data_IF_948443372544
#
_entry.id   IF_948443372544
#
_cell.length_a   1.000
_cell.length_b   1.000
_cell.length_c   1.000
_cell.angle_alpha   90.00
_cell.angle_beta   90.00
_cell.angle_gamma   90.00
#
_symmetry.space_group_name_H-M   'P 1'
#
loop_
_entity.id
_entity.type
_entity.pdbx_description
1 polymer ?
#
# COMPACT_ATOMS: atom_id res chain seq x y z
N UNK A 1 -22.42 46.89 -17.47
CA UNK A 1 -21.70 45.36 -17.59
C UNK A 1 -22.74 44.21 -16.79
N UNK A 2 -23.56 44.27 -16.76
CA UNK A 2 -25.11 43.73 -16.19
C UNK A 2 -25.72 42.46 -16.95
N UNK A 3 -25.23 41.82 -18.07
CA UNK A 3 -26.40 41.00 -18.91
C UNK A 3 -25.71 39.91 -19.58
N UNK A 4 -24.24 39.30 -18.93
CA UNK A 4 -23.61 38.04 -18.91
C UNK A 4 -24.02 37.18 -17.57
N UNK A 5 -24.69 37.97 -16.68
CA UNK A 5 -24.52 36.63 -15.70
C UNK A 5 -25.87 36.34 -15.42
N UNK A 6 -26.34 36.40 -15.70
CA UNK A 6 -27.96 35.75 -16.03
C UNK A 6 -28.16 34.49 -16.51
N UNK A 7 -27.11 34.17 -18.08
CA UNK A 7 -26.96 33.38 -18.50
C UNK A 7 -26.15 31.81 -18.18
N UNK A 8 -25.44 32.71 -17.19
CA UNK A 8 -24.50 31.37 -16.60
C UNK A 8 -24.86 30.55 -15.06
N UNK A 9 -26.05 31.33 -14.63
CA UNK A 9 -26.78 30.80 -14.16
C UNK A 9 -28.28 29.74 -14.45
N UNK A 10 -28.33 29.71 -15.47
CA UNK A 10 -29.62 28.98 -15.97
C UNK A 10 -28.98 27.48 -16.60
N UNK A 11 -27.81 27.78 -16.88
CA UNK A 11 -27.04 26.29 -17.48
C UNK A 11 -26.78 25.10 -16.28
N UNK A 12 -25.95 25.98 -15.08
CA UNK A 12 -25.85 25.29 -13.81
C UNK A 12 -27.14 24.42 -13.39
N UNK A 13 -28.38 24.83 -13.79
CA UNK A 13 -29.49 24.02 -13.29
C UNK A 13 -29.99 22.88 -13.99
N UNK A 14 -29.72 22.94 -15.30
CA UNK A 14 -30.13 21.94 -16.25
C UNK A 14 -29.36 20.59 -16.47
N UNK A 15 -28.10 20.88 -15.64
CA UNK A 15 -27.41 18.96 -15.71
C UNK A 15 -27.63 17.92 -14.15
N UNK A 16 -28.44 18.42 -13.55
CA UNK A 16 -28.94 17.62 -12.41
C UNK A 16 -29.76 16.94 -12.06
N UNK A 17 -30.19 16.76 -13.66
CA UNK A 17 -31.52 16.09 -14.24
C UNK A 17 -31.62 14.72 -15.11
N UNK A 18 -30.23 13.53 -13.94
CA UNK A 18 -30.60 12.03 -15.08
C UNK A 18 -29.17 11.55 -14.22
N UNK A 19 -29.24 10.26 -13.89
CA UNK A 19 -30.35 9.04 -13.84
C UNK A 19 -30.30 8.41 -12.51
N UNK A 20 -31.34 8.16 -12.17
CA UNK A 20 -31.59 7.43 -10.59
C UNK A 20 -31.28 6.25 -11.55
N UNK A 21 -30.90 5.33 -11.40
CA UNK A 21 -31.01 3.59 -11.36
C UNK A 21 -32.29 2.65 -10.47
N UNK A 22 -32.94 2.07 -11.71
CA UNK A 22 -34.10 1.83 -10.59
C UNK A 22 -33.83 1.13 -9.65
N UNK A 23 -33.67 0.48 -8.48
CA UNK A 23 -33.54 -1.03 -8.01
C UNK A 23 -34.74 -1.62 -8.08
N UNK A 24 -34.23 -2.96 -9.13
CA UNK A 24 -35.38 -4.17 -9.17
C UNK A 24 -34.97 -4.61 -8.00
N UNK A 25 -36.16 -5.03 -7.01
CA UNK A 25 -36.51 -5.58 -6.02
C UNK A 25 -36.55 -7.57 -6.69
N UNK A 26 -36.05 -7.94 -6.51
CA UNK A 26 -35.95 -9.43 -7.48
C UNK A 26 -36.75 -10.10 -5.96
N UNK A 27 -38.06 -9.92 -6.20
CA UNK A 27 -38.54 -11.50 -4.81
C UNK A 27 -37.77 -12.70 -5.06
N UNK A 28 -36.64 -13.03 -4.15
CA UNK A 28 -36.25 -14.03 -3.91
C UNK A 28 -37.24 -15.25 -3.53
N UNK A 29 -37.88 -16.37 -4.44
CA UNK A 29 -38.70 -17.01 -3.54
C UNK A 29 -37.91 -17.85 -2.53
N UNK A 30 -38.14 -17.77 -1.25
CA UNK A 30 -37.74 -18.56 -0.19
C UNK A 30 -37.81 -20.44 -0.63
N UNK A 31 -36.72 -20.50 -1.19
CA UNK A 31 -36.69 -22.14 -1.23
C UNK A 31 -36.56 -22.53 -0.23
N UNK A 32 -37.95 -23.71 0.34
CA UNK A 32 -38.21 -24.69 1.20
C UNK A 32 -36.45 -25.71 1.23
N UNK A 33 -36.33 -25.83 2.72
CA UNK A 33 -34.71 -26.47 3.19
C UNK A 33 -34.91 -27.72 2.84
N UNK A 34 -34.63 -28.45 1.49
CA UNK A 34 -34.65 -29.73 1.41
C UNK A 34 -33.32 -30.36 2.18
N UNK A 35 -34.42 -31.54 3.49
CA UNK A 35 -33.92 -32.22 4.28
C UNK A 35 -32.84 -32.82 3.78
N UNK A 36 -31.92 -32.82 4.24
CA UNK A 36 -30.59 -33.92 3.72
C UNK A 36 -30.62 -34.97 4.03
N UNK A 37 -30.56 -36.04 3.13
CA UNK A 37 -30.49 -37.30 3.25
C UNK A 37 -29.93 -37.85 5.04
N UNK A 38 -30.63 -38.42 5.56
CA UNK A 38 -30.37 -39.14 6.73
C UNK A 38 -29.28 -40.21 6.69
N UNK A 39 -28.56 -40.43 6.01
CA UNK A 39 -27.89 -41.60 5.95
C UNK A 39 -26.59 -40.72 5.25
N UNK A 40 -25.76 -39.37 5.38
CA UNK A 40 -24.70 -38.82 4.78
C UNK A 40 -23.71 -40.06 5.76
N UNK A 41 -22.77 -40.69 5.25
CA UNK A 41 -21.37 -41.47 6.25
C UNK A 41 -21.31 -40.41 6.75
N UNK A 42 -20.62 -40.05 7.98
CA UNK A 42 -20.10 -38.77 8.87
C UNK A 42 -18.82 -38.93 8.22
N UNK A 43 -18.06 -38.27 7.76
CA UNK A 43 -16.77 -37.45 7.40
C UNK A 43 -16.06 -37.56 8.23
N UNK A 44 -15.03 -38.42 8.56
CA UNK A 44 -14.21 -38.83 9.53
C UNK A 44 -13.30 -37.42 9.41
N UNK A 45 -13.15 -36.85 10.33
CA UNK A 45 -12.77 -34.89 10.72
C UNK A 45 -11.37 -36.05 10.97
N UNK A 46 -9.97 -35.12 10.25
CA UNK A 46 -8.92 -35.47 10.14
C UNK A 46 -8.18 -35.25 11.18
N UNK A 47 -7.53 -35.65 11.99
CA UNK A 47 -6.82 -35.87 13.18
C UNK A 47 -6.28 -34.36 13.21
N UNK A 48 -6.31 -33.85 14.28
CA UNK A 48 -5.86 -32.61 14.39
C UNK A 48 -4.15 -32.48 14.07
N UNK A 49 -3.72 -31.73 12.42
CA UNK A 49 -2.68 -31.65 12.59
C UNK A 49 -1.57 -31.01 13.65
N UNK A 50 -1.10 -32.31 14.19
CA UNK A 50 0.15 -31.51 15.52
C UNK A 50 1.01 -30.56 14.90
N UNK A 51 0.98 -29.33 15.13
CA UNK A 51 1.70 -28.10 14.91
C UNK A 51 2.98 -28.56 15.30
N UNK A 52 4.64 -29.21 14.51
CA UNK A 52 5.33 -29.22 14.95
C UNK A 52 5.41 -28.22 16.21
N UNK A 53 6.47 -28.65 16.63
CA UNK A 53 7.13 -27.46 17.76
C UNK A 53 7.71 -26.16 17.06
N UNK A 54 7.96 -25.30 17.12
CA UNK A 54 8.21 -24.16 16.04
C UNK A 54 8.84 -22.70 16.88
N UNK A 55 10.19 -22.84 17.05
CA UNK A 55 10.75 -21.49 17.50
C UNK A 55 11.05 -20.19 16.18
N UNK A 56 9.83 -19.08 16.37
CA UNK A 56 10.09 -18.06 15.38
C UNK A 56 11.29 -17.19 16.08
N UNK A 57 11.66 -16.85 14.51
CA UNK A 57 13.01 -15.68 14.81
C UNK A 57 13.21 -14.72 13.30
N UNK A 58 12.77 -13.57 14.15
CA UNK A 58 13.04 -12.22 12.69
C UNK A 58 13.76 -12.32 11.66
N UNK A 59 13.09 -12.54 10.42
CA UNK A 59 13.71 -12.40 9.55
C UNK A 59 13.23 -11.57 8.50
N UNK A 60 14.05 -11.26 7.01
CA UNK A 60 13.30 -10.46 6.00
C UNK A 60 13.85 -11.44 4.85
N UNK A 61 12.67 -11.60 3.61
CA UNK A 61 12.95 -11.89 2.47
C UNK A 61 12.60 -10.91 1.58
N UNK A 62 13.23 -10.55 0.64
CA UNK A 62 13.32 -9.95 -0.46
C UNK A 62 12.09 -10.57 -1.61
N UNK A 63 11.31 -9.52 -1.93
CA UNK A 63 10.61 -9.79 -2.86
C UNK A 63 10.29 -8.89 -4.29
N UNK A 64 11.64 -10.21 -5.51
CA UNK A 64 11.90 -9.33 -6.26
C UNK A 64 10.63 -9.06 -8.19
N UNK A 65 10.04 -9.52 -7.52
CA UNK A 65 8.69 -9.41 -8.37
C UNK A 65 7.91 -7.70 -7.93
N UNK A 66 7.62 -8.14 -6.83
CA UNK A 66 7.12 -6.34 -6.42
C UNK A 66 8.34 -5.70 -6.56
N UNK A 67 9.32 -5.82 -6.03
CA UNK A 67 10.68 -4.50 -6.40
C UNK A 67 10.92 -4.48 -7.88
N UNK A 68 11.18 -5.20 -8.53
CA UNK A 68 10.95 -4.90 -10.38
C UNK A 68 9.11 -3.96 -10.72
N UNK A 69 8.30 -4.21 -9.99
CA UNK A 69 6.96 -3.58 -10.31
C UNK A 69 7.03 -1.79 -9.77
N UNK A 70 7.68 -1.86 -8.61
CA UNK A 70 7.81 -0.72 -7.80
C UNK A 70 8.91 0.31 -8.80
N UNK A 71 9.67 -0.25 -9.06
CA UNK A 71 10.78 0.07 -9.67
C UNK A 71 10.16 0.87 -11.08
N UNK A 72 9.64 -0.32 -11.90
CA UNK A 72 8.81 0.34 -13.33
C UNK A 72 7.85 1.34 -12.79
N UNK A 73 7.15 1.70 -11.69
CA UNK A 73 6.00 2.58 -10.97
C UNK A 73 6.83 3.70 -11.33
N UNK A 74 8.30 3.49 -11.07
CA UNK A 74 8.96 4.78 -10.24
C UNK A 74 10.00 5.27 -11.81
N UNK A 75 10.00 4.36 -12.97
CA UNK A 75 10.27 5.02 -13.95
C UNK A 75 9.73 6.44 -14.10
N UNK A 76 10.80 7.28 -15.12
CA UNK A 76 9.99 8.90 -15.07
C UNK A 76 10.60 9.79 -14.48
N UNK A 77 11.06 8.87 -12.81
CA UNK A 77 11.21 10.29 -12.15
C UNK A 77 12.54 10.45 -12.50
N UNK A 78 12.73 12.05 -13.18
CA UNK A 78 13.39 12.84 -13.14
C UNK A 78 15.28 13.07 -12.26
N UNK A 79 15.66 11.42 -11.95
CA UNK A 79 16.76 11.71 -11.43
C UNK A 79 17.64 10.74 -11.44
N UNK A 80 19.46 10.85 -11.22
CA UNK A 80 20.57 10.72 -12.24
C UNK A 80 20.58 8.80 -12.01
N UNK A 81 20.41 8.73 -10.44
CA UNK A 81 19.85 7.42 -10.25
C UNK A 81 18.85 6.71 -9.23
N UNK A 82 18.32 6.11 -9.71
CA UNK A 82 17.12 5.43 -8.89
C UNK A 82 17.48 3.72 -8.45
N UNK A 83 16.45 3.53 -7.12
CA UNK A 83 16.87 1.92 -6.46
C UNK A 83 15.69 2.06 -5.85
N UNK A 84 14.79 0.84 -6.55
CA UNK A 84 13.53 0.43 -5.45
C UNK A 84 13.83 -0.92 -4.80
N UNK A 85 13.06 -1.06 -4.10
CA UNK A 85 12.91 -2.53 -3.46
C UNK A 85 12.18 -2.67 -2.59
N UNK A 86 11.08 -3.85 -2.41
CA UNK A 86 9.98 -4.57 -1.19
C UNK A 86 10.58 -5.69 -0.35
N UNK A 87 10.39 -5.87 0.75
CA UNK A 87 10.99 -6.95 1.76
C UNK A 87 9.78 -7.15 2.53
N UNK A 88 9.56 -8.53 2.57
CA UNK A 88 8.60 -8.61 3.52
C UNK A 88 9.45 -8.91 4.95
N UNK A 89 8.78 -8.64 5.21
CA UNK A 89 9.26 -8.41 7.15
C UNK A 89 8.20 -9.86 8.15
N UNK A 90 9.17 -10.42 8.87
CA UNK A 90 8.38 -11.67 9.00
C UNK A 90 9.30 -12.29 10.11
N UNK A 91 8.81 -13.50 10.51
CA UNK A 91 9.26 -14.37 11.38
C UNK A 91 9.63 -15.74 10.60
N UNK A 92 11.00 -16.23 10.66
CA UNK A 92 11.08 -18.03 10.22
C UNK A 92 10.37 -18.98 11.37
N UNK A 93 10.13 -19.20 10.90
CA UNK A 93 9.75 -20.94 11.74
C UNK A 93 10.34 -21.71 11.54
N UNK A 94 11.52 -22.55 12.49
CA UNK A 94 12.42 -23.09 12.73
C UNK A 94 12.45 -24.33 13.60
N UNK A 95 12.17 -25.33 12.75
CA UNK A 95 12.37 -27.43 13.25
C UNK A 95 13.29 -27.06 14.67
N UNK A 96 13.37 -28.01 15.02
CA UNK A 96 14.17 -28.90 15.96
C UNK A 96 15.61 -29.09 15.89
N UNK A 97 16.10 -28.80 14.60
CA UNK A 97 17.41 -28.94 13.70
C UNK A 97 17.88 -27.48 13.37
N UNK A 98 16.72 -26.41 13.60
CA UNK A 98 16.97 -25.02 13.73
C UNK A 98 16.76 -24.44 11.94
N UNK A 99 16.24 -25.62 10.80
CA UNK A 99 15.87 -25.28 9.90
C UNK A 99 14.64 -24.65 9.49
N UNK A 100 14.43 -23.57 8.92
CA UNK A 100 13.42 -22.65 8.34
C UNK A 100 12.43 -23.78 7.76
N UNK A 101 11.09 -23.49 8.48
CA UNK A 101 10.33 -24.79 7.71
C UNK A 101 8.87 -23.79 6.88
N UNK A 102 8.83 -22.40 7.60
CA UNK A 102 7.72 -21.46 6.95
C UNK A 102 8.16 -20.32 7.61
N UNK A 103 7.40 -19.13 6.71
CA UNK A 103 7.80 -17.94 7.23
C UNK A 103 6.77 -17.21 7.30
N UNK A 104 6.43 -17.10 8.16
CA UNK A 104 5.16 -16.31 8.82
C UNK A 104 5.44 -14.53 8.20
N UNK A 105 4.77 -13.87 7.13
CA UNK A 105 5.33 -12.59 6.89
C UNK A 105 4.09 -11.86 7.36
N UNK A 106 4.47 -11.08 8.48
CA UNK A 106 3.89 -9.58 9.04
C UNK A 106 3.64 -8.27 7.99
N UNK A 107 4.43 -7.83 7.16
CA UNK A 107 4.40 -6.89 6.94
C UNK A 107 5.40 -6.77 5.57
N UNK A 108 5.20 -5.72 4.27
CA UNK A 108 5.75 -5.40 3.47
C UNK A 108 6.63 -3.96 3.46
N UNK A 109 7.88 -3.85 3.65
CA UNK A 109 8.73 -2.84 3.78
C UNK A 109 8.71 -2.43 2.21
N UNK A 110 8.86 -0.73 2.20
CA UNK A 110 9.27 -0.71 0.97
C UNK A 110 10.64 0.27 1.19
N UNK A 111 11.98 -0.10 0.07
CA UNK A 111 13.39 0.79 0.43
C UNK A 111 12.96 1.56 -1.38
N UNK A 112 13.40 3.14 -1.06
CA UNK A 112 13.86 3.85 -2.43
C UNK A 112 14.70 4.72 -2.03
N UNK A 113 15.69 4.35 -3.02
CA UNK A 113 17.19 5.71 -2.78
C UNK A 113 16.85 6.24 -4.22
N UNK A 114 17.14 7.78 -4.40
CA UNK A 114 16.93 9.04 -5.15
C UNK A 114 18.22 9.50 -5.08
N UNK A 115 19.39 9.50 -5.80
CA UNK A 115 19.97 10.90 -6.33
C UNK A 115 19.83 11.95 -6.49
N UNK A 116 20.13 12.99 -5.92
CA UNK A 116 19.74 14.18 -6.09
C UNK A 116 20.94 15.54 -5.85
N UNK A 117 20.67 16.14 -6.61
CA UNK A 117 22.03 17.12 -6.69
C UNK A 117 22.01 18.05 -5.22
N UNK A 118 21.26 18.34 -4.53
CA UNK A 118 20.97 19.14 -3.50
C UNK A 118 20.57 18.17 -2.45
N UNK A 119 20.49 18.09 -1.14
CA UNK A 119 19.47 17.98 0.29
C UNK A 119 18.62 19.32 0.31
N UNK A 120 19.60 20.77 0.09
CA UNK A 120 18.52 21.34 0.65
C UNK A 120 17.86 22.24 -0.16
N UNK A 121 17.33 21.35 -1.11
CA UNK A 121 16.51 22.47 -2.34
C UNK A 121 14.94 21.28 -1.86
N UNK A 122 14.34 21.71 -0.61
CA UNK A 122 12.72 20.74 -0.18
C UNK A 122 11.70 21.12 -1.03
N UNK A 123 12.01 21.81 -2.23
CA UNK A 123 10.93 22.25 -2.82
C UNK A 123 11.17 20.98 -3.68
N UNK A 124 12.21 20.46 -4.42
CA UNK A 124 12.69 19.78 -5.34
C UNK A 124 12.73 17.96 -4.68
N UNK A 125 12.74 17.88 -3.31
CA UNK A 125 13.08 16.56 -2.36
C UNK A 125 11.25 16.28 -2.21
N UNK A 126 10.56 17.52 -1.65
CA UNK A 126 9.31 17.38 -1.81
C UNK A 126 8.76 16.73 -2.96
N UNK A 127 8.21 17.31 -3.62
CA UNK A 127 7.75 16.62 -5.21
C UNK A 127 7.99 15.44 -5.59
N UNK A 128 9.64 15.45 -5.25
CA UNK A 128 10.09 13.65 -5.82
C UNK A 128 9.31 12.52 -4.40
N UNK A 129 9.11 13.28 -3.01
CA UNK A 129 8.44 12.34 -2.44
C UNK A 129 7.09 12.32 -2.37
N UNK A 130 6.57 13.26 -3.09
CA UNK A 130 4.81 12.27 -3.43
C UNK A 130 4.72 12.26 -4.62
N UNK A 131 5.63 12.20 -5.69
CA UNK A 131 5.73 11.30 -6.67
C UNK A 131 5.84 9.95 -6.19
N UNK A 132 6.93 9.39 -5.13
CA UNK A 132 7.35 8.29 -5.07
C UNK A 132 5.88 7.60 -4.17
N UNK A 133 4.78 8.17 -3.43
CA UNK A 133 4.23 7.89 -2.42
C UNK A 133 3.41 8.06 -3.41
N UNK A 134 2.72 8.83 -4.29
CA UNK A 134 1.59 8.49 -5.51
C UNK A 134 2.12 6.68 -5.89
N UNK A 135 3.68 6.89 -6.80
CA UNK A 135 3.59 5.21 -7.33
C UNK A 135 3.13 4.46 -6.33
N UNK A 136 3.82 4.02 -5.11
CA UNK A 136 3.37 3.41 -3.91
C UNK A 136 1.84 3.16 -3.61
N UNK A 137 1.21 4.22 -4.48
CA UNK A 137 -0.62 3.55 -4.20
C UNK A 137 -0.88 2.75 -4.97
N UNK A 138 -0.42 2.37 -6.18
CA UNK A 138 -0.31 1.32 -6.64
C UNK A 138 -0.45 0.04 -6.28
N UNK A 139 0.59 -0.39 -4.88
CA UNK A 139 0.86 -1.54 -3.73
C UNK A 139 -0.34 -1.01 -2.71
N UNK A 140 -1.54 -1.33 -2.57
CA UNK A 140 -1.98 -1.17 -1.37
C UNK A 140 -2.14 -2.19 -0.70
N UNK A 141 -1.76 -2.44 0.70
CA UNK A 141 -1.73 -3.19 1.69
C UNK A 141 -2.21 -4.73 1.63
N UNK A 142 -3.07 -4.73 1.56
CA UNK A 142 -3.97 -5.87 0.91
C UNK A 142 -3.81 -6.41 -0.34
N UNK A 143 -2.58 -6.15 -0.99
CA UNK A 143 -2.34 -6.64 -1.83
C UNK A 143 -0.72 -7.35 -1.94
N UNK A 144 -0.34 -6.63 -0.56
CA UNK A 144 1.17 -6.74 -0.53
C UNK A 144 1.24 -7.80 0.55
N UNK A 145 2.23 -8.89 0.74
CA UNK A 145 2.28 -9.79 1.71
C UNK A 145 2.62 -9.22 3.26
N UNK A 146 1.77 -10.02 4.35
CA UNK A 146 1.57 -9.53 5.60
C UNK A 146 0.48 -8.71 5.66
N UNK A 147 -0.61 -9.06 6.76
CA UNK A 147 -1.60 -8.16 6.93
C UNK A 147 -1.34 -6.60 7.67
N UNK A 148 -0.21 -6.53 8.09
CA UNK A 148 -0.02 -5.39 9.34
C UNK A 148 0.29 -4.13 7.38
N UNK A 149 -0.11 -3.04 7.78
CA UNK A 149 1.05 -1.89 7.17
C UNK A 149 2.25 -1.59 7.57
N UNK A 150 2.96 -1.46 6.93
CA UNK A 150 4.65 -1.88 6.28
C UNK A 150 4.69 -0.26 6.64
N UNK A 151 6.28 -0.14 6.57
CA UNK A 151 7.27 1.06 6.34
C UNK A 151 7.19 1.78 5.45
N UNK A 152 7.40 2.82 4.48
CA UNK A 152 8.19 3.11 3.46
C UNK A 152 9.61 3.67 3.78
N UNK A 153 10.95 3.59 3.66
CA UNK A 153 11.85 4.17 3.85
C UNK A 153 12.30 4.85 1.90
N UNK A 154 12.77 5.95 2.28
CA UNK A 154 12.56 6.91 1.36
C UNK A 154 14.32 7.52 1.37
N UNK A 155 15.25 7.37 0.84
CA UNK A 155 16.66 7.84 1.12
C UNK A 155 17.09 8.78 0.03
N UNK A 156 17.40 9.99 -0.28
CA UNK A 156 17.81 11.02 -0.84
C UNK A 156 19.03 11.70 -0.86
N UNK A 157 19.86 11.05 -1.57
CA UNK A 157 21.85 10.93 -1.71
C UNK A 157 21.65 11.99 -2.90
N UNK A 158 22.67 12.81 -2.12
CA UNK A 158 23.89 13.78 -2.63
C UNK A 158 25.44 13.53 -2.93
N UNK A 159 26.02 14.36 -3.31
CA UNK A 159 27.64 14.28 -3.23
C UNK A 159 28.11 14.14 -1.60
N UNK A 160 28.45 12.63 -1.13
CA UNK A 160 28.84 12.85 0.22
C UNK A 160 27.48 12.79 1.46
N UNK A 161 26.87 12.88 1.00
CA UNK A 161 25.43 12.95 1.83
C UNK A 161 24.22 12.48 1.69
N UNK A 162 23.52 12.11 2.95
CA UNK A 162 22.29 11.16 2.71
C UNK A 162 21.08 11.82 3.65
N UNK A 163 19.85 12.28 3.46
CA UNK A 163 19.15 12.30 4.18
C UNK A 163 17.51 11.33 3.74
N UNK A 164 17.59 10.54 4.92
CA UNK A 164 16.58 8.74 5.26
C UNK A 164 15.15 9.65 5.58
N UNK A 165 14.45 9.30 5.15
CA UNK A 165 12.94 9.23 5.66
C UNK A 165 12.62 8.08 6.13
N UNK A 166 11.78 7.66 7.59
CA UNK A 166 11.22 6.42 7.46
C UNK A 166 9.92 6.80 7.96
N UNK A 167 8.58 6.17 7.85
CA UNK A 167 7.56 6.50 8.18
C UNK A 167 6.61 5.25 7.64
N UNK A 168 5.51 5.13 8.88
CA UNK A 168 4.37 3.96 8.33
C UNK A 168 4.07 4.56 7.01
N UNK A 169 3.16 3.69 6.27
CA UNK A 169 2.62 4.01 4.83
C UNK A 169 1.25 4.64 4.89
N UNK A 170 0.83 4.19 5.94
CA UNK A 170 -0.55 5.10 6.61
C UNK A 170 -0.34 5.82 6.85
N UNK A 171 0.88 6.51 7.58
CA UNK A 171 1.08 8.06 7.89
C UNK A 171 1.36 8.94 6.76
N UNK A 172 2.07 8.49 5.65
CA UNK A 172 1.79 9.23 4.13
C UNK A 172 0.63 9.31 3.24
N UNK A 173 -0.50 8.03 3.61
CA UNK A 173 -1.38 8.06 3.08
C UNK A 173 -2.42 9.33 3.65
N UNK A 174 -2.40 9.25 5.32
CA UNK A 174 -2.67 10.63 5.98
C UNK A 174 -2.41 11.73 5.23
N UNK A 175 -1.28 12.37 5.24
CA UNK A 175 -0.51 13.20 4.94
C UNK A 175 -0.99 13.80 3.43
N UNK A 176 -1.33 12.73 2.56
CA UNK A 176 -1.97 12.85 1.50
C UNK A 176 -3.33 13.47 1.40
N UNK A 177 -4.39 12.54 1.70
CA UNK A 177 -5.38 12.84 1.73
C UNK A 177 -6.07 14.33 3.04
N UNK A 178 -4.96 14.47 3.74
CA UNK A 178 -5.07 15.57 4.57
C UNK A 178 -4.41 17.25 3.45
N UNK A 179 -4.01 16.93 2.28
CA UNK A 179 -3.62 17.95 0.90
C UNK A 179 -2.11 18.39 1.22
N UNK A 180 -1.81 17.83 2.13
CA UNK A 180 -0.21 17.83 2.52
C UNK A 180 0.79 17.62 0.79
N UNK A 181 1.10 18.56 0.28
CA UNK A 181 2.16 18.32 -0.80
C UNK A 181 3.73 19.24 -0.78
N UNK A 182 4.66 18.65 -1.64
CA UNK A 182 5.97 19.26 -1.91
C UNK A 182 6.58 19.14 -0.49
N UNK A 183 6.81 20.66 -0.05
CA UNK A 183 7.64 20.55 1.02
C UNK A 183 6.99 20.48 2.67
N UNK A 184 5.57 20.46 2.60
CA UNK A 184 4.61 20.69 3.52
C UNK A 184 4.44 19.00 3.62
N UNK A 185 4.71 18.64 2.71
CA UNK A 185 4.69 16.94 3.12
C UNK A 185 6.10 16.25 3.57
N UNK A 186 6.92 16.63 2.70
CA UNK A 186 8.62 16.38 3.29
C UNK A 186 8.75 16.99 4.59
N UNK A 187 8.03 18.01 5.35
CA UNK A 187 8.20 18.34 6.78
C UNK A 187 7.38 17.66 7.71
N UNK A 188 6.10 17.15 7.01
CA UNK A 188 5.22 16.22 7.87
C UNK A 188 5.59 14.97 8.23
N UNK A 189 6.63 13.96 6.75
CA UNK A 189 7.25 12.71 7.59
C UNK A 189 8.24 12.85 7.54
N UNK A 190 9.22 13.87 8.13
CA UNK A 190 10.19 13.75 8.55
C UNK A 190 10.15 15.26 9.46
N UNK A 191 9.54 14.97 10.94
CA UNK A 191 9.77 15.85 11.99
C UNK A 191 11.15 15.77 12.30
N UNK A 192 11.81 17.00 12.27
CA UNK A 192 13.06 17.17 12.90
C UNK A 192 12.58 16.85 14.57
N UNK A 193 13.97 16.18 14.98
CA UNK A 193 13.59 16.00 16.31
C UNK A 193 13.84 16.77 17.31
#
# INVERSE_FOLDING_TARGET
>A
MLRKSLLLSLLLALLLAACAPAASATSRAIEEPEQPPANAPALETPPPEETPPCAFVWARRELPELSAQLEEALQGLDVPRLTARAVAYGEDCLDEDGNPVYFATRQTDFYVMLEVESLQDEARLGDLLERVLTALGRFPTDQTPGPNPGYVSITFQATGEARQLRFAITQAEQALREGLRGADLLRALHPTP
#
